data_IF_549969995974
#
_entry.id   IF_549969995974
#
_cell.length_a   1.000
_cell.length_b   1.000
_cell.length_c   1.000
_cell.angle_alpha   90.00
_cell.angle_beta   90.00
_cell.angle_gamma   90.00
#
_symmetry.space_group_name_H-M   'P 1'
#
loop_
_entity.id
_entity.type
_entity.pdbx_description
1 polymer ?
#
# COMPACT_ATOMS: atom_id res chain seq x y z
N UNK A 1 67.23 -40.37 14.32
CA UNK A 1 66.45 -40.08 15.48
C UNK A 1 64.85 -39.24 14.87
N UNK A 2 64.05 -39.52 15.21
CA UNK A 2 62.93 -39.00 14.49
C UNK A 2 62.49 -37.49 14.93
N UNK A 3 62.58 -36.36 13.92
CA UNK A 3 61.89 -35.31 14.05
C UNK A 3 60.21 -35.53 13.54
N UNK A 4 59.29 -35.98 14.43
CA UNK A 4 58.27 -36.41 14.21
C UNK A 4 57.34 -36.43 15.30
N UNK A 5 57.93 -35.93 16.53
CA UNK A 5 56.73 -36.09 17.58
C UNK A 5 56.73 -34.04 18.51
N UNK A 6 56.98 -33.10 17.93
CA UNK A 6 56.17 -31.74 19.04
C UNK A 6 55.72 -31.24 18.16
N UNK A 7 54.49 -31.72 18.08
CA UNK A 7 53.06 -30.44 17.73
C UNK A 7 51.99 -30.73 18.66
N UNK A 8 52.18 -31.42 19.88
CA UNK A 8 50.69 -31.20 20.40
C UNK A 8 51.12 -31.03 22.42
N UNK A 9 52.21 -29.98 22.25
CA UNK A 9 52.12 -29.32 23.41
C UNK A 9 52.57 -27.93 23.46
N UNK A 10 51.67 -27.02 23.81
CA UNK A 10 51.66 -25.95 23.91
C UNK A 10 50.92 -24.56 23.14
N UNK A 11 50.50 -24.65 23.79
CA UNK A 11 49.25 -22.89 23.81
C UNK A 11 48.62 -23.11 24.97
N UNK A 12 49.35 -22.88 26.40
CA UNK A 12 48.82 -22.79 27.56
C UNK A 12 50.10 -21.22 28.14
N UNK A 13 49.52 -20.43 28.07
CA UNK A 13 50.35 -19.04 28.82
C UNK A 13 51.02 -18.41 27.76
N UNK A 14 49.98 -17.22 27.46
CA UNK A 14 50.24 -16.03 27.48
C UNK A 14 49.85 -15.25 27.30
N UNK A 15 48.76 -14.58 28.70
CA UNK A 15 48.39 -13.74 29.50
C UNK A 15 49.58 -12.41 29.19
N UNK A 16 49.44 -11.73 28.27
CA UNK A 16 50.52 -10.78 27.59
C UNK A 16 49.88 -9.60 27.02
N UNK A 17 49.97 -8.29 28.18
CA UNK A 17 50.14 -6.89 27.53
C UNK A 17 50.18 -7.10 26.25
N UNK A 18 48.77 -6.25 25.68
CA UNK A 18 48.58 -5.53 24.30
C UNK A 18 49.39 -4.65 24.00
N UNK A 19 50.44 -4.32 23.42
CA UNK A 19 51.22 -3.39 22.91
C UNK A 19 51.45 -3.71 21.96
N UNK A 20 50.95 -3.13 20.58
CA UNK A 20 50.89 -3.23 19.01
C UNK A 20 51.13 -4.55 18.20
N UNK A 21 49.95 -5.20 18.61
CA UNK A 21 50.10 -7.00 18.54
C UNK A 21 49.71 -7.25 16.99
N UNK A 22 50.23 -8.25 16.11
CA UNK A 22 50.50 -8.90 15.24
C UNK A 22 49.60 -9.55 15.36
N UNK A 23 48.81 -9.11 13.83
CA UNK A 23 47.11 -9.95 13.49
C UNK A 23 47.59 -11.61 13.98
N UNK A 24 46.94 -12.15 15.07
CA UNK A 24 46.97 -13.39 15.37
C UNK A 24 46.20 -14.50 14.66
N UNK A 25 46.44 -15.48 13.99
CA UNK A 25 45.65 -16.68 13.31
C UNK A 25 45.87 -17.80 13.79
N UNK A 26 44.18 -17.67 14.02
CA UNK A 26 43.65 -19.11 14.68
C UNK A 26 42.92 -19.94 13.38
N UNK A 27 43.39 -19.45 11.79
CA UNK A 27 42.61 -20.15 11.00
C UNK A 27 42.28 -21.82 10.97
N UNK A 28 41.21 -22.84 11.27
CA UNK A 28 41.21 -23.82 11.32
C UNK A 28 41.30 -24.92 12.66
N UNK A 29 41.54 -24.09 13.72
CA UNK A 29 41.66 -24.33 15.28
C UNK A 29 40.18 -24.58 16.08
N UNK A 30 40.44 -25.81 16.84
CA UNK A 30 39.18 -25.39 17.91
C UNK A 30 39.88 -24.52 18.85
N UNK A 31 38.78 -23.09 18.92
CA UNK A 31 38.81 -22.03 20.27
C UNK A 31 38.71 -22.19 21.39
N UNK A 32 39.25 -22.73 22.31
CA UNK A 32 39.55 -22.74 24.14
C UNK A 32 39.90 -21.95 24.50
N UNK A 33 39.35 -20.80 24.18
CA UNK A 33 39.11 -19.45 24.98
C UNK A 33 38.53 -17.95 24.60
N UNK A 34 38.45 -17.39 25.38
CA UNK A 34 37.48 -15.95 25.12
C UNK A 34 38.32 -15.06 24.68
N UNK A 35 37.88 -14.71 23.69
CA UNK A 35 38.16 -13.17 23.14
C UNK A 35 37.09 -12.06 23.96
N UNK A 36 36.51 -12.25 24.64
CA UNK A 36 35.73 -10.60 26.18
C UNK A 36 36.88 -9.98 25.69
N UNK A 37 36.26 -8.64 25.87
CA UNK A 37 37.12 -7.49 25.97
C UNK A 37 38.72 -7.12 25.37
N UNK A 38 38.89 -8.03 24.12
CA UNK A 38 40.11 -8.19 23.84
C UNK A 38 39.99 -7.33 22.23
N UNK A 39 41.28 -6.67 22.35
CA UNK A 39 41.64 -6.25 20.66
C UNK A 39 41.49 -7.58 19.59
N UNK A 40 40.99 -7.57 18.21
CA UNK A 40 40.84 -8.45 17.15
C UNK A 40 41.21 -7.75 16.43
N UNK A 41 42.01 -6.40 15.95
CA UNK A 41 42.54 -6.09 14.87
C UNK A 41 43.27 -7.50 13.71
N UNK A 42 42.60 -7.41 12.21
CA UNK A 42 43.11 -8.29 11.87
C UNK A 42 43.36 -9.81 11.79
N UNK A 43 42.79 -10.73 12.99
CA UNK A 43 42.92 -11.87 13.48
C UNK A 43 42.23 -12.69 12.62
N UNK A 44 43.03 -13.32 12.03
CA UNK A 44 41.98 -14.60 11.26
C UNK A 44 41.64 -15.78 11.78
N UNK A 45 40.26 -15.92 11.77
CA UNK A 45 39.19 -17.43 12.62
C UNK A 45 38.63 -17.69 11.40
N UNK A 46 39.10 -17.80 10.42
CA UNK A 46 38.45 -18.57 8.99
C UNK A 46 38.76 -20.17 9.21
N UNK A 47 37.69 -20.63 8.97
CA UNK A 47 37.31 -22.20 9.18
C UNK A 47 37.53 -22.25 10.98
N UNK A 48 37.82 -21.35 11.96
CA UNK A 48 37.68 -22.00 13.35
C UNK A 48 36.86 -22.58 13.76
N UNK A 49 36.80 -23.40 15.02
CA UNK A 49 35.51 -23.73 15.61
C UNK A 49 35.34 -23.22 16.92
N UNK A 50 34.66 -22.74 17.36
CA UNK A 50 34.19 -22.20 18.40
C UNK A 50 33.70 -23.83 19.61
N UNK A 51 34.24 -23.61 20.78
CA UNK A 51 33.78 -24.24 22.03
C UNK A 51 32.65 -23.60 22.95
N UNK A 52 31.60 -24.70 22.99
CA UNK A 52 30.54 -23.92 23.52
C UNK A 52 30.91 -23.26 25.19
N UNK A 53 30.13 -22.55 25.43
CA UNK A 53 30.43 -22.05 27.05
C UNK A 53 31.87 -21.47 27.11
N UNK A 54 32.85 -21.42 26.25
CA UNK A 54 34.55 -21.07 26.28
C UNK A 54 34.40 -19.79 25.45
N UNK A 55 34.33 -20.18 24.02
CA UNK A 55 34.67 -18.63 22.80
C UNK A 55 33.53 -18.30 23.07
N UNK A 56 33.94 -16.67 23.09
CA UNK A 56 33.21 -15.69 23.75
C UNK A 56 33.90 -14.39 23.02
N UNK A 57 33.16 -13.48 21.92
CA UNK A 57 33.78 -12.18 21.80
C UNK A 57 32.56 -11.13 22.41
N UNK A 58 32.12 -11.31 23.57
CA UNK A 58 31.30 -10.06 23.86
C UNK A 58 32.51 -8.62 24.06
N UNK A 59 31.74 -7.73 23.67
CA UNK A 59 32.78 -6.62 23.95
C UNK A 59 34.36 -6.41 23.58
N UNK A 60 34.40 -7.70 22.18
CA UNK A 60 35.52 -7.44 21.57
C UNK A 60 35.68 -6.16 20.57
N UNK A 61 37.17 -5.92 20.46
CA UNK A 61 37.03 -4.61 19.24
C UNK A 61 38.25 -4.73 18.30
N UNK A 62 37.84 -4.57 17.18
CA UNK A 62 38.90 -4.60 15.89
C UNK A 62 38.06 -4.38 14.80
N UNK A 63 39.42 -4.32 13.52
CA UNK A 63 39.26 -3.54 12.67
C UNK A 63 39.99 -5.21 11.26
N UNK A 64 38.92 -5.68 10.65
CA UNK A 64 39.39 -6.46 9.54
C UNK A 64 39.36 -7.94 10.13
N UNK A 65 38.79 -8.34 11.36
CA UNK A 65 39.19 -9.57 11.85
C UNK A 65 38.51 -10.44 10.76
N UNK A 66 38.80 -11.66 10.71
CA UNK A 66 38.45 -13.26 9.03
C UNK A 66 37.64 -14.09 9.79
N UNK A 67 36.37 -14.20 9.86
CA UNK A 67 35.30 -15.68 10.69
C UNK A 67 34.76 -16.27 9.18
N UNK A 68 35.32 -16.03 8.35
CA UNK A 68 35.08 -16.59 6.77
C UNK A 68 34.84 -18.48 7.02
N UNK A 69 34.05 -19.08 6.84
CA UNK A 69 33.55 -20.62 7.26
C UNK A 69 33.82 -21.00 8.57
N UNK A 70 33.70 -20.01 9.64
CA UNK A 70 34.18 -20.05 10.95
C UNK A 70 32.80 -21.00 11.35
N UNK A 71 32.80 -21.66 12.51
CA UNK A 71 31.98 -22.79 13.15
C UNK A 71 31.80 -21.96 14.24
N UNK A 72 30.70 -21.00 14.68
CA UNK A 72 30.97 -20.26 15.74
C UNK A 72 29.00 -20.34 16.08
N UNK A 73 28.64 -21.44 16.40
CA UNK A 73 26.89 -21.33 16.85
C UNK A 73 27.49 -21.06 18.17
N UNK A 74 26.14 -20.54 18.73
CA UNK A 74 25.72 -19.42 19.99
C UNK A 74 26.69 -18.65 20.51
N UNK A 75 27.78 -18.69 19.73
CA UNK A 75 29.08 -17.36 20.45
C UNK A 75 28.24 -15.76 20.71
N UNK A 76 29.01 -15.43 21.42
CA UNK A 76 28.37 -13.93 21.93
C UNK A 76 29.02 -13.22 21.47
N UNK A 77 28.47 -12.14 20.75
CA UNK A 77 29.46 -11.03 20.13
C UNK A 77 28.89 -9.37 21.00
N UNK A 78 27.94 -9.82 22.16
CA UNK A 78 27.32 -8.47 22.22
C UNK A 78 27.82 -7.67 22.51
N UNK A 79 27.39 -6.34 22.27
CA UNK A 79 28.37 -5.69 22.71
C UNK A 79 29.87 -5.24 22.36
N UNK A 80 30.27 -6.21 20.95
CA UNK A 80 31.26 -5.83 20.51
C UNK A 80 31.48 -4.56 19.26
N UNK A 81 32.78 -4.01 19.10
CA UNK A 81 32.77 -2.73 18.26
C UNK A 81 33.24 -3.13 17.09
N UNK A 82 32.93 -3.99 15.91
CA UNK A 82 33.97 -4.59 14.95
C UNK A 82 33.67 -3.82 13.68
N UNK A 83 34.79 -3.35 12.95
CA UNK A 83 34.42 -3.06 11.50
C UNK A 83 35.08 -4.24 10.29
N UNK A 84 34.71 -3.96 8.67
CA UNK A 84 35.46 -4.53 8.09
C UNK A 84 35.91 -6.14 8.52
N UNK A 85 34.95 -6.69 8.97
CA UNK A 85 34.88 -8.18 9.50
C UNK A 85 34.11 -8.71 8.24
N UNK A 86 34.89 -9.99 7.43
CA UNK A 86 34.36 -10.90 7.22
C UNK A 86 33.99 -12.43 7.45
N UNK A 87 32.64 -12.63 7.41
CA UNK A 87 31.73 -13.26 8.24
C UNK A 87 31.20 -14.22 6.92
N UNK A 88 31.32 -14.32 5.83
CA UNK A 88 31.22 -14.70 4.32
C UNK A 88 30.63 -16.68 4.72
N UNK A 89 29.64 -17.39 4.67
CA UNK A 89 29.71 -18.67 4.70
C UNK A 89 29.66 -19.12 6.44
N UNK A 90 29.90 -18.26 7.14
CA UNK A 90 30.12 -18.96 8.85
C UNK A 90 28.68 -18.84 9.67
N UNK A 91 29.21 -19.88 10.03
CA UNK A 91 27.94 -20.74 11.01
C UNK A 91 27.91 -19.89 11.85
N UNK A 92 26.80 -19.30 12.41
CA UNK A 92 26.29 -18.18 13.22
C UNK A 92 25.42 -18.28 14.06
N UNK A 93 24.48 -19.72 13.63
CA UNK A 93 23.40 -20.33 14.68
C UNK A 93 23.36 -19.94 15.91
N UNK A 94 21.99 -19.19 16.42
CA UNK A 94 21.80 -18.73 18.18
C UNK A 94 22.94 -17.39 18.30
N UNK A 95 23.79 -17.19 17.62
CA UNK A 95 24.75 -16.19 17.87
C UNK A 95 24.22 -15.19 18.37
N UNK A 96 24.80 -14.66 19.46
CA UNK A 96 24.25 -13.45 20.36
C UNK A 96 25.12 -12.09 19.43
N UNK A 97 24.38 -11.01 19.10
CA UNK A 97 24.88 -10.11 18.06
C UNK A 97 24.39 -8.60 18.89
N UNK A 98 23.43 -8.78 19.53
CA UNK A 98 22.64 -7.68 20.20
C UNK A 98 23.47 -6.52 21.06
N UNK A 99 23.25 -5.26 20.47
CA UNK A 99 23.94 -4.20 21.04
C UNK A 99 25.36 -3.77 20.29
N UNK A 100 26.01 -4.88 19.43
CA UNK A 100 26.83 -4.57 18.87
C UNK A 100 26.98 -3.63 17.59
N UNK A 101 28.25 -3.09 17.42
CA UNK A 101 28.46 -1.94 16.49
C UNK A 101 29.03 -2.64 15.45
N UNK A 102 28.74 -3.55 14.45
CA UNK A 102 29.86 -4.25 13.50
C UNK A 102 29.34 -3.66 11.94
N UNK A 103 30.05 -2.38 11.43
CA UNK A 103 29.80 -2.23 10.44
C UNK A 103 31.29 -2.31 9.23
N UNK A 104 30.50 -2.22 8.08
CA UNK A 104 31.44 -2.33 6.83
C UNK A 104 31.36 -3.53 7.01
N UNK A 105 30.82 -4.93 6.84
CA UNK A 105 31.40 -6.12 7.32
C UNK A 105 30.53 -7.16 6.46
N UNK A 106 31.30 -8.18 5.69
CA UNK A 106 30.72 -9.04 5.06
C UNK A 106 29.95 -10.57 5.34
N UNK A 107 28.43 -10.70 5.93
CA UNK A 107 27.67 -11.64 6.10
C UNK A 107 27.50 -12.48 4.86
N UNK A 108 28.03 -12.66 3.91
CA UNK A 108 27.46 -12.98 2.64
C UNK A 108 26.90 -14.74 2.99
N UNK A 109 25.86 -15.43 2.54
CA UNK A 109 25.86 -16.96 2.93
C UNK A 109 25.91 -17.26 4.31
N UNK A 110 25.96 -16.27 5.27
CA UNK A 110 26.50 -16.59 6.72
C UNK A 110 25.55 -17.33 7.29
N UNK A 111 24.82 -18.36 8.46
CA UNK A 111 24.10 -18.71 9.11
C UNK A 111 23.61 -18.07 10.37
N UNK A 112 22.36 -17.49 10.44
CA UNK A 112 22.07 -16.87 12.01
C UNK A 112 21.20 -17.55 11.93
N UNK A 113 20.73 -18.77 11.71
CA UNK A 113 19.40 -18.82 12.41
C UNK A 113 19.28 -19.01 13.87
N UNK A 114 18.11 -18.51 14.21
CA UNK A 114 17.99 -18.44 15.94
C UNK A 114 19.54 -17.03 16.08
N UNK A 115 19.42 -16.30 15.42
CA UNK A 115 20.62 -15.19 16.22
C UNK A 115 19.42 -14.25 16.51
N UNK A 116 20.56 -13.38 17.75
CA UNK A 116 19.71 -12.52 18.44
C UNK A 116 20.59 -11.06 17.88
N UNK A 117 20.10 -10.62 16.70
CA UNK A 117 20.52 -9.11 16.55
C UNK A 117 20.07 -8.40 17.28
N UNK A 118 19.23 -8.03 17.53
CA UNK A 118 18.47 -7.00 18.86
C UNK A 118 18.95 -5.68 19.01
N UNK A 119 18.70 -4.84 18.68
CA UNK A 119 19.20 -3.52 18.62
C UNK A 119 20.92 -2.86 17.68
N UNK A 120 21.59 -4.28 17.14
CA UNK A 120 22.87 -4.38 16.61
C UNK A 120 23.06 -3.05 15.48
N UNK A 121 24.23 -2.17 15.34
CA UNK A 121 24.58 -1.45 14.52
C UNK A 121 25.00 -1.89 13.26
N UNK A 122 24.67 -2.51 12.18
CA UNK A 122 25.47 -3.08 10.98
C UNK A 122 25.55 -2.25 9.51
N UNK A 123 25.60 -0.61 9.98
CA UNK A 123 25.57 -0.07 8.68
C UNK A 123 26.51 -0.25 7.79
N UNK A 124 26.43 -0.60 6.80
CA UNK A 124 27.58 -0.34 5.27
C UNK A 124 28.04 -1.63 5.40
N UNK A 125 27.17 -2.82 6.09
CA UNK A 125 27.16 -4.45 6.01
C UNK A 125 26.31 -5.20 4.98
N UNK A 126 26.87 -6.01 4.30
CA UNK A 126 25.76 -6.94 3.80
C UNK A 126 25.41 -8.06 3.60
N UNK A 127 24.46 -8.65 3.56
CA UNK A 127 23.63 -10.00 3.89
C UNK A 127 23.02 -10.80 2.79
N UNK A 128 23.61 -11.08 1.48
CA UNK A 128 23.26 -11.72 0.48
C UNK A 128 23.19 -12.97 1.08
N UNK A 129 21.90 -14.01 0.70
CA UNK A 129 21.78 -15.42 0.91
C UNK A 129 22.56 -15.82 2.45
N UNK A 130 21.56 -14.99 3.41
CA UNK A 130 21.83 -15.35 4.76
C UNK A 130 20.85 -15.96 5.04
N UNK A 131 20.90 -17.44 6.00
CA UNK A 131 19.81 -17.52 7.00
C UNK A 131 19.71 -16.85 8.57
N UNK A 132 18.21 -15.94 7.79
CA UNK A 132 17.68 -15.57 8.93
C UNK A 132 16.26 -16.69 10.04
N UNK A 133 16.04 -17.32 9.78
CA UNK A 133 15.27 -18.31 9.86
C UNK A 133 15.28 -17.97 11.58
N UNK A 134 14.05 -17.47 12.40
CA UNK A 134 13.71 -17.25 13.70
C UNK A 134 14.51 -16.87 14.13
N UNK A 135 15.06 -15.68 13.37
CA UNK A 135 16.14 -14.83 14.50
C UNK A 135 15.15 -13.09 14.59
N UNK A 136 16.32 -12.75 15.41
CA UNK A 136 15.42 -11.50 16.33
C UNK A 136 16.42 -10.08 15.89
N UNK A 137 15.94 -8.98 14.63
CA UNK A 137 16.53 -8.37 14.57
C UNK A 137 15.78 -7.21 13.95
N UNK A 138 14.73 -6.86 15.55
CA UNK A 138 14.33 -5.76 15.82
C UNK A 138 15.23 -4.80 16.38
N UNK A 139 14.96 -3.18 15.42
CA UNK A 139 15.87 -2.24 16.10
C UNK A 139 16.76 -1.94 15.44
N UNK A 140 17.33 -3.29 15.05
CA UNK A 140 18.60 -2.79 14.39
C UNK A 140 18.68 -1.93 13.41
N UNK A 141 19.88 -1.59 13.09
CA UNK A 141 20.07 0.10 12.20
C UNK A 141 21.14 -0.47 11.44
N UNK A 142 20.80 -0.43 9.72
CA UNK A 142 21.78 -0.92 8.28
C UNK A 142 21.28 0.14 7.66
N UNK A 143 22.20 0.25 6.80
CA UNK A 143 22.37 1.20 5.87
C UNK A 143 21.25 1.44 4.65
N UNK A 144 20.88 2.55 4.00
CA UNK A 144 20.27 2.41 2.68
C UNK A 144 20.68 1.63 1.78
N UNK A 145 20.35 1.10 1.10
CA UNK A 145 20.37 0.09 -0.22
C UNK A 145 20.98 -0.98 0.12
N UNK A 146 21.12 -1.42 1.70
CA UNK A 146 21.62 -2.74 2.15
C UNK A 146 21.00 -3.86 1.63
N UNK A 147 21.97 -5.40 0.99
CA UNK A 147 21.58 -6.40 0.31
C UNK A 147 21.27 -7.59 1.28
N UNK A 148 19.75 -7.47 1.14
CA UNK A 148 19.48 -9.08 1.69
C UNK A 148 18.90 -9.61 0.42
N UNK A 149 19.05 -9.91 -0.43
CA UNK A 149 18.62 -10.52 -1.38
C UNK A 149 19.17 -11.91 -1.42
N UNK A 150 17.63 -12.78 -1.88
CA UNK A 150 17.90 -14.16 -1.25
C UNK A 150 18.04 -14.64 -0.03
N UNK A 151 18.34 -13.98 1.16
CA UNK A 151 18.02 -14.40 2.06
C UNK A 151 16.83 -14.88 2.75
N UNK A 152 16.76 -15.80 3.96
CA UNK A 152 15.66 -16.30 4.39
C UNK A 152 15.23 -16.20 5.82
N UNK A 153 14.21 -15.15 5.71
CA UNK A 153 13.70 -14.39 7.22
C UNK A 153 12.55 -15.45 7.29
N UNK A 154 12.43 -16.35 7.38
CA UNK A 154 11.14 -17.29 7.75
C UNK A 154 11.32 -17.47 9.29
N UNK A 155 9.86 -17.31 9.40
CA UNK A 155 9.92 -16.95 11.07
C UNK A 155 10.40 -15.41 11.79
N UNK A 156 11.08 -15.17 10.82
CA UNK A 156 12.06 -13.96 11.71
C UNK A 156 11.31 -12.64 12.06
N UNK A 157 11.79 -12.20 13.22
CA UNK A 157 11.27 -10.70 13.89
C UNK A 157 12.28 -9.55 13.15
N UNK A 158 11.60 -8.84 12.61
CA UNK A 158 11.86 -7.68 11.91
C UNK A 158 11.53 -6.14 12.31
N UNK A 159 11.04 -6.07 13.26
CA UNK A 159 9.91 -4.96 13.92
C UNK A 159 11.00 -3.76 14.19
N UNK A 160 10.36 -2.72 13.66
CA UNK A 160 10.70 -1.18 13.87
C UNK A 160 12.51 -1.06 13.31
N UNK A 161 12.84 -1.58 11.98
CA UNK A 161 13.35 -1.32 11.43
C UNK A 161 13.42 0.09 10.24
N UNK A 162 14.93 0.90 9.80
CA UNK A 162 14.57 1.09 8.52
C UNK A 162 15.40 0.03 7.95
N UNK A 163 14.91 0.11 6.64
CA UNK A 163 15.33 -0.86 5.56
C UNK A 163 14.74 0.00 4.01
N UNK A 164 14.82 1.15 4.55
CA UNK A 164 14.55 2.02 3.18
C UNK A 164 15.45 1.80 2.26
N UNK A 165 14.95 1.09 0.55
CA UNK A 165 15.87 1.13 -0.70
C UNK A 165 16.35 -0.20 -0.61
N UNK A 166 16.00 -1.16 0.66
CA UNK A 166 16.89 -2.54 0.83
C UNK A 166 16.39 -3.13 -0.11
N UNK A 167 17.15 -4.33 -0.73
CA UNK A 167 17.14 -5.31 -1.68
C UNK A 167 16.68 -6.46 -1.20
N UNK A 168 15.46 -6.93 -0.86
CA UNK A 168 14.85 -7.98 -0.27
C UNK A 168 14.66 -9.17 -1.83
N UNK A 169 15.23 -8.85 -2.78
CA UNK A 169 14.50 -9.30 -3.94
C UNK A 169 15.03 -11.01 -3.56
N UNK A 170 14.19 -11.79 -4.31
CA UNK A 170 13.79 -13.10 -4.26
C UNK A 170 14.09 -13.89 -3.01
N UNK A 171 13.83 -12.78 -1.73
CA UNK A 171 14.15 -13.62 0.09
C UNK A 171 13.10 -14.07 0.40
N UNK A 172 12.71 -14.85 0.77
CA UNK A 172 11.85 -16.00 1.80
C UNK A 172 11.29 -14.93 2.79
N UNK A 173 10.36 -14.35 3.19
CA UNK A 173 10.02 -13.61 4.04
C UNK A 173 8.57 -14.39 4.97
N UNK A 174 8.13 -15.93 4.69
CA UNK A 174 7.12 -16.75 5.43
C UNK A 174 7.29 -16.34 6.91
N UNK A 175 6.29 -16.38 7.08
CA UNK A 175 5.57 -16.23 8.78
C UNK A 175 6.65 -15.00 9.13
N UNK A 176 7.37 -13.97 8.55
CA UNK A 176 8.02 -12.90 8.82
C UNK A 176 7.39 -11.44 9.91
N UNK A 177 7.82 -11.29 10.76
CA UNK A 177 7.34 -10.01 10.88
C UNK A 177 7.79 -8.68 11.01
N UNK A 178 7.49 -7.67 9.82
CA UNK A 178 8.14 -6.74 9.23
C UNK A 178 7.23 -5.44 10.13
N UNK A 179 6.41 -5.52 11.23
CA UNK A 179 5.72 -4.53 11.39
C UNK A 179 6.16 -3.23 11.61
N UNK A 180 6.11 -2.14 11.60
CA UNK A 180 6.05 -0.44 11.71
C UNK A 180 7.73 -0.42 11.22
N UNK A 181 8.07 -1.21 10.74
CA UNK A 181 9.48 -1.19 10.10
C UNK A 181 9.62 0.42 8.41
N UNK A 182 10.17 1.19 8.49
CA UNK A 182 10.33 1.75 7.38
C UNK A 182 11.47 1.11 5.80
N UNK A 183 10.27 0.79 5.15
CA UNK A 183 10.86 0.36 3.78
C UNK A 183 10.56 1.03 2.66
N UNK A 184 10.19 2.17 2.78
CA UNK A 184 10.00 3.16 1.30
C UNK A 184 11.09 2.53 0.23
N UNK A 185 10.25 2.26 -1.29
CA UNK A 185 11.68 2.11 -2.32
C UNK A 185 12.01 0.66 -1.98
N UNK A 186 11.92 -0.28 -1.54
CA UNK A 186 12.27 -1.48 -0.44
C UNK A 186 11.91 -2.27 -2.34
N UNK A 187 13.21 -3.06 -2.77
CA UNK A 187 12.55 -4.22 -3.48
C UNK A 187 12.51 -5.47 -3.35
N UNK A 188 11.36 -5.47 -3.26
CA UNK A 188 11.06 -7.19 -3.01
C UNK A 188 10.52 -8.03 -4.11
N UNK A 189 10.96 -8.33 -5.03
CA UNK A 189 10.78 -8.27 -6.84
C UNK A 189 11.13 -9.73 -6.48
N UNK A 190 9.99 -10.48 -6.72
CA UNK A 190 10.06 -11.97 -6.43
C UNK A 190 10.38 -12.70 -5.09
N UNK A 191 9.92 -11.89 -4.21
CA UNK A 191 10.28 -12.62 -2.86
C UNK A 191 8.66 -13.61 -2.33
N UNK A 192 9.80 -14.29 -1.83
CA UNK A 192 8.17 -15.05 -0.82
C UNK A 192 7.59 -14.63 -0.05
N UNK A 193 6.11 -14.07 -0.06
CA UNK A 193 5.55 -13.19 1.15
C UNK A 193 4.36 -14.47 1.53
N UNK A 194 4.29 -15.10 2.27
CA UNK A 194 3.27 -16.26 2.60
C UNK A 194 3.28 -15.94 4.34
N UNK A 195 1.63 -15.10 4.42
CA UNK A 195 1.48 -15.05 6.29
C UNK A 195 2.79 -13.85 6.66
N UNK A 196 3.61 -12.92 5.96
CA UNK A 196 4.07 -12.53 6.13
C UNK A 196 3.23 -10.59 6.61
N UNK A 197 3.58 -10.39 8.01
CA UNK A 197 3.17 -9.16 8.80
C UNK A 197 3.91 -7.82 7.92
N UNK A 198 3.13 -7.17 7.40
CA UNK A 198 3.90 -5.60 7.38
C UNK A 198 2.90 -4.60 8.09
N UNK A 199 2.20 -4.81 8.90
CA UNK A 199 1.05 -3.84 9.97
C UNK A 199 2.00 -2.61 10.14
N UNK A 200 1.11 -1.80 9.41
CA UNK A 200 1.51 -0.09 10.14
C UNK A 200 3.50 0.27 9.63
N UNK A 201 3.45 -0.68 8.53
CA UNK A 201 4.68 -0.67 7.44
C UNK A 201 4.68 0.76 7.00
N UNK A 202 5.68 1.55 6.40
CA UNK A 202 5.98 2.50 5.71
C UNK A 202 6.11 1.59 4.00
N UNK A 203 5.78 1.22 3.11
CA UNK A 203 6.19 0.55 1.79
C UNK A 203 5.70 1.81 0.57
N UNK A 204 5.79 2.88 1.37
CA UNK A 204 6.14 3.99 -0.21
C UNK A 204 6.76 3.23 -1.59
N UNK A 205 6.04 3.49 -2.64
CA UNK A 205 7.26 3.19 -3.74
C UNK A 205 8.10 1.83 -3.71
N UNK A 206 7.47 0.90 -2.59
CA UNK A 206 8.07 -0.52 -2.98
C UNK A 206 7.52 -1.19 -4.04
N UNK A 207 8.30 -2.23 -4.49
CA UNK A 207 8.22 -2.49 -5.75
C UNK A 207 8.02 -4.48 -5.11
N UNK A 208 6.55 -4.99 -5.37
CA UNK A 208 6.35 -6.22 -5.29
C UNK A 208 6.34 -6.86 -6.50
N UNK A 209 6.75 -6.37 -7.38
CA UNK A 209 6.94 -6.90 -8.88
C UNK A 209 7.03 -8.73 -8.85
N UNK A 210 6.00 -9.21 -9.31
CA UNK A 210 5.52 -10.52 -9.63
C UNK A 210 5.65 -11.75 -8.22
N UNK A 211 5.31 -10.96 -7.55
CA UNK A 211 5.27 -11.96 -5.91
C UNK A 211 3.92 -11.82 -5.88
N UNK A 212 3.65 -13.34 -5.45
CA UNK A 212 2.50 -14.09 -4.64
C UNK A 212 1.94 -13.39 -3.47
N UNK A 213 1.09 -12.93 -3.11
CA UNK A 213 0.54 -12.53 -1.60
C UNK A 213 -0.82 -13.15 -1.14
N UNK A 214 -0.06 -13.90 0.05
CA UNK A 214 -0.93 -15.25 0.14
C UNK A 214 -0.99 -14.96 1.78
N UNK A 215 -2.44 -14.70 2.65
CA UNK A 215 -2.35 -14.29 4.02
C UNK A 215 -1.92 -13.23 4.48
N UNK A 216 -0.80 -12.12 3.34
CA UNK A 216 -0.46 -10.79 3.83
C UNK A 216 -0.91 -10.28 4.60
N UNK A 217 -0.40 -9.46 6.17
CA UNK A 217 -0.79 -8.59 6.25
C UNK A 217 -0.52 -6.80 6.26
N UNK A 218 -1.09 -6.51 5.62
CA UNK A 218 -0.94 -4.68 5.16
C UNK A 218 -1.29 -3.54 6.11
N UNK A 219 -2.36 -4.29 7.10
CA UNK A 219 -3.50 -3.74 7.82
C UNK A 219 -2.47 -1.94 8.19
N UNK A 220 -2.90 -0.99 7.92
CA UNK A 220 -2.24 0.27 8.01
C UNK A 220 -1.14 0.77 7.37
N UNK A 221 -0.52 0.04 6.91
CA UNK A 221 0.73 0.14 6.14
C UNK A 221 0.43 1.12 5.13
N UNK A 222 1.58 1.92 4.61
CA UNK A 222 1.65 3.00 4.04
C UNK A 222 2.49 2.37 2.47
N UNK A 223 1.66 2.45 1.41
CA UNK A 223 1.68 1.22 -0.12
C UNK A 223 1.14 2.24 -0.81
N UNK A 224 1.34 3.77 -0.92
CA UNK A 224 1.70 4.60 -2.34
C UNK A 224 2.73 4.31 -2.92
N UNK A 225 1.80 4.79 -4.42
CA UNK A 225 3.05 4.16 -5.49
C UNK A 225 3.89 3.39 -5.52
N UNK A 226 2.90 2.49 -4.62
CA UNK A 226 3.60 0.60 -4.61
C UNK A 226 3.72 -0.04 -6.08
N UNK A 227 4.56 -0.61 -6.39
CA UNK A 227 4.42 -1.57 -7.83
C UNK A 227 3.81 -3.30 -7.68
N UNK A 228 2.82 -3.16 -8.25
CA UNK A 228 1.90 -4.80 -7.54
C UNK A 228 1.70 -5.08 -9.32
N UNK A 229 2.36 -4.69 -10.03
CA UNK A 229 2.45 -5.41 -11.20
C UNK A 229 2.56 -6.91 -11.32
N UNK A 230 1.85 -8.04 -11.33
CA UNK A 230 2.01 -9.17 -12.11
C UNK A 230 1.66 -9.91 -10.59
N UNK A 231 1.38 -8.58 -9.31
CA UNK A 231 0.95 -9.60 -7.82
C UNK A 231 -0.42 -10.42 -8.00
N UNK A 232 -0.21 -11.75 -7.56
CA UNK A 232 -2.07 -11.94 -7.07
C UNK A 232 -2.01 -11.76 -5.58
N UNK A 233 -3.28 -11.34 -5.17
CA UNK A 233 -3.82 -11.60 -3.95
C UNK A 233 -4.74 -12.55 -3.23
N UNK A 234 -4.00 -12.87 -2.41
CA UNK A 234 -4.68 -14.26 -2.01
C UNK A 234 -4.88 -14.43 0.15
N UNK A 235 -6.26 -13.60 0.57
CA UNK A 235 -6.31 -13.49 1.75
C UNK A 235 -5.84 -12.50 2.56
N UNK A 236 -5.22 -11.10 1.62
CA UNK A 236 -4.86 -10.02 2.33
C UNK A 236 -5.56 -9.18 2.98
N UNK A 237 -4.67 -8.52 3.94
CA UNK A 237 -5.10 -7.66 4.87
C UNK A 237 -5.03 -5.96 4.27
N UNK A 238 -5.64 -5.48 3.61
CA UNK A 238 -5.28 -4.01 3.58
C UNK A 238 -6.37 -2.88 4.05
N UNK A 239 -6.92 -3.47 5.36
CA UNK A 239 -7.59 -2.77 6.33
C UNK A 239 -6.35 -1.22 6.64
N UNK A 240 -7.30 -0.54 6.29
CA UNK A 240 -6.87 1.08 6.41
C UNK A 240 -5.19 1.60 6.37
N UNK A 241 -5.05 0.62 5.22
CA UNK A 241 -4.01 1.10 4.38
C UNK A 241 -3.86 1.64 3.25
N UNK A 242 -2.96 2.70 3.05
CA UNK A 242 -3.23 3.80 2.05
C UNK A 242 -2.32 3.48 0.81
N UNK A 243 -2.94 2.98 -0.49
CA UNK A 243 -2.49 2.40 -1.85
C UNK A 243 -3.09 4.18 -2.62
N UNK A 244 -2.55 4.62 -2.44
CA UNK A 244 -2.81 6.26 -3.15
C UNK A 244 -2.07 6.22 -4.65
N UNK A 245 -2.12 6.87 -5.23
CA UNK A 245 -1.08 7.11 -6.49
C UNK A 245 -1.01 5.35 -6.92
N UNK A 246 -1.60 4.52 -6.87
CA UNK A 246 -1.46 3.41 -7.58
C UNK A 246 -2.37 2.94 -8.62
N UNK A 247 -1.83 1.66 -9.06
CA UNK A 247 -2.69 1.45 -10.27
C UNK A 247 -3.33 0.09 -10.26
N UNK A 248 -4.43 -0.32 -10.93
CA UNK A 248 -5.40 -1.52 -10.58
C UNK A 248 -5.68 -1.90 -11.71
N UNK A 249 -5.19 -2.61 -13.19
CA UNK A 249 -6.15 -3.18 -14.02
C UNK A 249 -6.17 -4.55 -14.05
N UNK A 250 -7.56 -5.06 -14.18
CA UNK A 250 -7.77 -6.62 -14.20
C UNK A 250 -7.23 -7.08 -12.86
N UNK A 251 -6.71 -6.95 -11.67
CA UNK A 251 -6.45 -7.11 -10.52
C UNK A 251 -7.72 -7.86 -9.33
N UNK A 252 -7.35 -8.94 -9.28
CA UNK A 252 -9.01 -9.65 -8.43
C UNK A 252 -8.36 -9.48 -6.71
N UNK A 253 -9.10 -8.21 -6.34
CA UNK A 253 -8.98 -8.23 -5.00
C UNK A 253 -10.78 -8.61 -4.09
N UNK A 254 -10.74 -9.51 -4.92
CA UNK A 254 -12.32 -10.43 -4.25
C UNK A 254 -12.33 -10.95 -3.02
N UNK A 255 -11.07 -11.27 -2.64
CA UNK A 255 -10.75 -12.00 -1.24
C UNK A 255 -9.71 -11.07 -0.48
N UNK A 256 -9.86 -9.40 -0.44
CA UNK A 256 -8.80 -9.47 0.42
C UNK A 256 -9.87 -8.33 1.40
N UNK A 257 -9.35 -7.51 2.28
CA UNK A 257 -10.38 -7.15 3.65
C UNK A 257 -9.82 -5.01 3.46
N UNK A 258 -10.25 -4.58 2.38
CA UNK A 258 -10.43 -3.03 2.43
C UNK A 258 -11.26 -2.17 2.54
N UNK A 259 -12.16 -2.93 4.18
CA UNK A 259 -12.40 -1.48 5.03
C UNK A 259 -11.73 -0.50 5.18
N UNK A 260 -11.86 0.97 4.79
CA UNK A 260 -11.33 2.29 4.83
C UNK A 260 -9.67 2.31 4.28
N UNK A 261 -9.62 1.54 3.50
CA UNK A 261 -8.55 1.70 2.83
C UNK A 261 -8.53 2.78 1.88
N UNK A 262 -7.36 3.51 1.03
CA UNK A 262 -7.52 4.44 0.92
C UNK A 262 -6.47 4.19 -0.67
N UNK A 263 -7.49 4.43 -1.94
CA UNK A 263 -7.07 4.70 -3.34
C UNK A 263 -7.51 6.31 -4.23
N UNK A 264 -6.95 7.24 -2.78
CA UNK A 264 -6.84 8.18 -3.49
C UNK A 264 -5.69 8.55 -5.17
N UNK A 265 -6.38 8.98 -5.63
CA UNK A 265 -5.73 9.57 -6.77
C UNK A 265 -5.09 8.40 -7.25
N UNK A 266 -5.66 7.18 -7.63
CA UNK A 266 -5.67 6.09 -7.97
C UNK A 266 -6.11 5.82 -9.37
N UNK A 267 -5.77 4.68 -10.15
CA UNK A 267 -6.27 4.08 -11.67
C UNK A 267 -7.14 2.63 -11.34
N UNK A 268 -8.20 2.60 -11.07
CA UNK A 268 -8.99 1.31 -10.84
C UNK A 268 -9.66 1.02 -12.30
N UNK A 269 -9.26 -0.03 -12.97
CA UNK A 269 -10.08 -0.26 -13.82
C UNK A 269 -10.34 -2.14 -14.18
N UNK A 270 -11.58 -2.50 -14.35
CA UNK A 270 -11.94 -3.48 -14.68
C UNK A 270 -12.25 -4.60 -13.47
N UNK A 271 -12.38 -4.01 -12.33
CA UNK A 271 -12.40 -4.69 -10.88
C UNK A 271 -13.68 -5.27 -10.45
N UNK A 272 -13.64 -5.97 -9.35
CA UNK A 272 -14.27 -7.08 -9.16
C UNK A 272 -14.62 -6.60 -7.70
N UNK A 273 -15.60 -6.49 -7.46
CA UNK A 273 -16.14 -5.51 -6.18
C UNK A 273 -17.02 -6.02 -5.61
N UNK A 274 -18.03 -7.42 -6.38
CA UNK A 274 -19.46 -7.37 -5.96
C UNK A 274 -19.61 -7.99 -4.63
N UNK A 275 -20.73 -7.78 -3.74
CA UNK A 275 -20.59 -8.51 -2.76
C UNK A 275 -19.58 -7.98 -1.29
N UNK A 276 -18.65 -7.27 -1.39
CA UNK A 276 -17.17 -6.81 -0.97
C UNK A 276 -17.63 -5.69 -0.09
N UNK A 277 -16.90 -5.67 1.32
CA UNK A 277 -17.01 -4.73 2.25
C UNK A 277 -15.77 -3.60 1.74
N UNK A 278 -16.63 -2.57 1.69
CA UNK A 278 -15.64 -1.36 1.08
C UNK A 278 -16.26 -0.25 2.23
N UNK A 279 -16.66 -0.38 3.15
CA UNK A 279 -17.13 0.46 4.47
C UNK A 279 -15.48 1.28 4.24
N UNK A 280 -16.15 2.86 4.11
CA UNK A 280 -15.46 3.68 4.58
C UNK A 280 -14.10 4.07 3.41
N UNK A 281 -14.36 2.80 2.11
CA UNK A 281 -12.98 2.82 1.21
C UNK A 281 -13.26 4.50 0.94
N UNK A 282 -11.90 5.07 0.26
CA UNK A 282 -11.47 6.42 -0.32
C UNK A 282 -10.99 5.99 -1.92
N UNK A 283 -11.63 6.74 -2.54
CA UNK A 283 -11.36 6.67 -4.06
C UNK A 283 -11.15 7.86 -4.57
N UNK A 284 -10.97 9.20 -3.46
CA UNK A 284 -10.98 10.60 -4.09
C UNK A 284 -9.94 10.72 -5.07
N UNK A 285 -10.23 11.72 -5.90
CA UNK A 285 -9.68 12.53 -7.24
C UNK A 285 -8.82 11.38 -7.97
N UNK A 286 -9.43 10.10 -8.02
CA UNK A 286 -8.84 8.92 -8.79
C UNK A 286 -9.41 8.56 -10.02
N UNK A 287 -9.73 7.55 -10.62
CA UNK A 287 -10.69 7.54 -11.89
C UNK A 287 -10.82 5.32 -11.87
N UNK A 288 -12.04 5.77 -11.65
CA UNK A 288 -12.83 4.22 -11.53
C UNK A 288 -13.48 3.99 -13.06
N UNK A 289 -13.07 3.00 -13.28
CA UNK A 289 -13.89 2.61 -14.62
C UNK A 289 -14.09 1.11 -14.80
N UNK A 290 -15.47 0.68 -15.60
CA UNK A 290 -15.71 -0.59 -15.82
C UNK A 290 -15.61 -1.60 -14.70
N UNK A 291 -16.36 -0.98 -13.45
CA UNK A 291 -15.50 -1.98 -12.37
C UNK A 291 -17.11 -2.21 -11.75
N UNK A 292 -17.16 -3.36 -11.13
CA UNK A 292 -18.76 -4.48 -10.51
C UNK A 292 -18.52 -4.33 -9.20
N UNK A 293 -19.67 -3.25 -8.54
CA UNK A 293 -19.87 -3.26 -6.90
C UNK A 293 -21.13 -3.36 -6.39
N UNK A 294 -21.84 -4.67 -7.19
CA UNK A 294 -22.88 -4.80 -7.40
C UNK A 294 -23.38 -5.56 -5.53
N UNK A 295 -24.11 -5.22 -4.89
CA UNK A 295 -24.50 -5.70 -3.82
C UNK A 295 -23.22 -5.33 -2.86
N UNK A 296 -22.42 -4.73 -2.68
CA UNK A 296 -21.24 -4.43 -2.05
C UNK A 296 -21.36 -3.22 -1.01
N UNK A 297 -21.00 -3.54 0.04
CA UNK A 297 -20.96 -2.67 1.24
C UNK A 297 -20.08 -1.24 0.91
N UNK A 298 -20.74 -0.17 1.10
CA UNK A 298 -20.00 0.81 0.48
C UNK A 298 -20.23 2.19 1.53
N UNK A 299 -21.17 1.97 2.32
CA UNK A 299 -21.32 3.51 3.63
C UNK A 299 -20.51 4.07 3.81
N UNK A 300 -20.36 5.27 3.87
CA UNK A 300 -19.08 6.22 4.03
C UNK A 300 -18.05 6.12 2.98
N UNK A 301 -18.24 5.78 2.12
CA UNK A 301 -17.20 5.52 0.98
C UNK A 301 -17.28 6.76 0.52
N UNK A 302 -15.86 7.29 0.17
CA UNK A 302 -16.09 8.53 -0.77
C UNK A 302 -15.41 8.66 -2.20
N UNK A 303 -15.82 9.24 -3.16
CA UNK A 303 -15.85 9.40 -4.29
C UNK A 303 -15.54 10.77 -4.75
N UNK A 304 -15.07 11.52 -3.88
CA UNK A 304 -14.66 13.23 -3.74
C UNK A 304 -13.97 13.14 -5.29
N UNK A 305 -14.69 14.19 -6.13
CA UNK A 305 -13.54 14.57 -7.32
C UNK A 305 -13.71 13.44 -8.08
N UNK A 306 -14.16 12.32 -8.18
CA UNK A 306 -13.52 11.14 -8.92
C UNK A 306 -13.68 10.76 -10.15
N UNK A 307 -13.62 10.36 -11.15
CA UNK A 307 -13.89 10.20 -12.35
C UNK A 307 -14.70 8.36 -12.08
N UNK A 308 -15.95 8.38 -12.22
CA UNK A 308 -16.38 6.82 -12.14
C UNK A 308 -17.49 6.87 -13.62
N UNK A 309 -17.13 5.79 -14.06
CA UNK A 309 -17.33 5.42 -15.67
C UNK A 309 -17.46 3.97 -15.93
N UNK A 310 -18.59 4.00 -16.24
CA UNK A 310 -19.44 2.13 -17.13
C UNK A 310 -19.05 1.28 -15.74
N UNK A 311 -19.52 1.82 -14.44
CA UNK A 311 -19.41 1.01 -13.48
C UNK A 311 -20.97 0.39 -13.05
N UNK A 312 -21.03 -0.85 -12.58
CA UNK A 312 -22.05 -1.21 -11.58
C UNK A 312 -22.21 -1.09 -10.33
N UNK A 313 -23.70 -1.04 -10.22
CA UNK A 313 -23.30 -0.69 -8.32
C UNK A 313 -25.32 -1.26 -7.74
N UNK A 314 -25.92 -2.27 -8.92
CA UNK A 314 -27.15 -2.55 -8.37
C UNK A 314 -26.94 -3.32 -7.07
N UNK A 315 -27.97 -2.74 -5.68
CA UNK A 315 -28.15 -3.12 -5.19
C UNK A 315 -27.41 -2.72 -3.87
N UNK A 316 -25.84 -1.62 -4.38
CA UNK A 316 -25.18 -1.59 -3.29
C UNK A 316 -25.87 -0.85 -2.13
N UNK A 317 -25.19 -1.00 -0.77
CA UNK A 317 -25.48 -0.33 0.07
C UNK A 317 -24.05 1.16 0.21
N UNK A 318 -24.83 2.25 -0.12
CA UNK A 318 -23.99 3.55 -0.16
C UNK A 318 -24.34 4.53 0.75
N UNK A 319 -24.99 3.72 1.85
CA UNK A 319 -25.77 4.93 3.05
C UNK A 319 -24.58 6.05 3.22
N UNK A 320 -24.63 6.97 3.20
CA UNK A 320 -23.75 8.45 3.51
C UNK A 320 -22.26 8.94 2.96
N UNK A 321 -22.33 8.28 1.61
CA UNK A 321 -21.69 8.16 0.32
C UNK A 321 -21.53 9.37 -0.39
N UNK A 322 -19.75 9.50 -0.58
CA UNK A 322 -19.55 11.25 -0.94
C UNK A 322 -19.20 10.98 -2.89
N UNK A 323 -20.03 11.67 -3.42
CA UNK A 323 -20.08 11.70 -4.67
C UNK A 323 -19.34 13.57 -4.97
N UNK A 324 -19.17 14.12 -4.18
CA UNK A 324 -19.34 15.63 -4.28
C UNK A 324 -18.13 16.21 -4.72
N UNK A 325 -18.60 16.90 -6.26
CA UNK A 325 -17.44 17.27 -7.35
C UNK A 325 -17.24 15.88 -8.18
N UNK A 326 -17.56 14.78 -8.45
CA UNK A 326 -17.58 13.87 -9.08
C UNK A 326 -17.88 13.78 -10.34
N UNK A 327 -17.35 13.20 -11.39
CA UNK A 327 -17.63 13.06 -12.97
C UNK A 327 -18.30 11.55 -12.76
N UNK A 328 -19.33 10.91 -13.01
CA UNK A 328 -20.52 10.55 -12.52
C UNK A 328 -20.83 10.40 -14.35
N UNK A 329 -20.48 9.01 -15.16
CA UNK A 329 -20.60 8.70 -16.46
C UNK A 329 -21.11 7.03 -17.02
N UNK A 330 -21.99 7.25 -17.26
CA UNK A 330 -22.49 5.48 -18.05
C UNK A 330 -23.00 4.70 -17.08
N UNK A 331 -22.81 5.00 -15.37
CA UNK A 331 -23.13 4.00 -14.59
C UNK A 331 -24.98 3.62 -14.90
N UNK A 332 -24.59 2.13 -13.33
CA UNK A 332 -25.80 2.06 -13.37
C UNK A 332 -26.46 1.56 -11.62
N UNK A 333 -27.01 2.74 -11.04
CA UNK A 333 -27.44 2.50 -9.46
C UNK A 333 -28.69 1.81 -9.04
N UNK A 334 -28.87 0.99 -10.08
CA UNK A 334 -30.60 0.51 -10.24
C UNK A 334 -30.68 0.01 -8.45
N UNK A 335 -31.87 -0.23 -7.86
CA UNK A 335 -32.04 -0.20 -6.40
C UNK A 335 -31.00 0.08 -5.25
N UNK A 336 -30.02 0.16 -5.62
CA UNK A 336 -28.72 1.09 -4.74
C UNK A 336 -29.62 1.74 -3.47
N UNK A 337 -28.60 1.65 -2.35
CA UNK A 337 -29.01 2.48 -0.63
C UNK A 337 -28.40 3.25 -0.91
N UNK A 338 -28.74 4.69 -1.34
CA UNK A 338 -27.77 5.76 -1.28
C UNK A 338 -28.75 6.64 -0.10
N UNK A 339 -29.18 6.45 0.59
CA UNK A 339 -29.84 7.27 1.59
C UNK A 339 -28.54 8.28 2.64
N UNK A 340 -29.05 9.93 2.56
CA UNK A 340 -28.23 10.62 2.58
C UNK A 340 -26.71 11.00 2.12
N UNK A 341 -27.03 10.29 0.72
CA UNK A 341 -25.36 10.71 -0.12
C UNK A 341 -25.30 11.77 -0.74
N UNK A 342 -24.24 12.33 -0.85
CA UNK A 342 -23.48 13.60 -1.10
C UNK A 342 -23.13 13.88 -2.47
N UNK A 343 -24.27 13.90 -4.09
CA UNK A 343 -23.79 13.93 -4.87
C UNK A 343 -24.00 15.79 -5.61
N UNK A 344 -23.54 16.33 -4.41
CA UNK A 344 -23.24 17.92 -4.66
C UNK A 344 -22.40 18.20 -5.70
N UNK A 345 -22.56 19.17 -6.48
CA UNK A 345 -21.47 19.89 -7.33
C UNK A 345 -20.80 18.74 -8.30
N UNK A 346 -21.44 17.57 -8.11
CA UNK A 346 -21.05 16.31 -9.48
C UNK A 346 -22.12 16.73 -10.75
N UNK A 347 -21.22 16.40 -11.91
CA UNK A 347 -21.59 15.92 -13.48
C UNK A 347 -22.04 14.50 -13.44
N UNK A 348 -23.11 14.44 -14.16
CA UNK A 348 -23.89 12.61 -13.67
C UNK A 348 -24.38 12.39 -14.84
N UNK A 349 -24.00 12.17 -16.15
CA UNK A 349 -23.89 11.72 -17.34
C UNK A 349 -24.31 10.29 -17.47
N UNK A 350 -25.91 9.99 -18.93
CA UNK A 350 -25.90 8.96 -18.94
C UNK A 350 -25.95 7.53 -18.01
N UNK A 351 -26.72 7.92 -16.87
CA UNK A 351 -26.84 6.91 -15.54
C UNK A 351 -27.87 6.86 -14.75
N UNK A 352 -28.50 5.43 -14.87
CA UNK A 352 -29.24 5.22 -14.21
C UNK A 352 -29.33 5.21 -12.77
N UNK A 353 -30.60 5.00 -12.11
CA UNK A 353 -31.06 5.04 -10.40
C UNK A 353 -32.57 4.62 -10.14
N UNK A 354 -32.79 3.87 -11.24
CA UNK A 354 -34.00 2.83 -11.12
C UNK A 354 -34.37 2.37 -9.55
N UNK A 355 -34.92 2.48 -9.11
CA UNK A 355 -35.89 2.19 -8.06
C UNK A 355 -34.76 2.59 -6.75
N UNK A 356 -33.91 2.85 -6.78
CA UNK A 356 -32.71 3.85 -5.79
C UNK A 356 -33.44 4.21 -4.43
N UNK A 357 -32.76 4.01 -3.49
CA UNK A 357 -33.12 4.75 -2.39
C UNK A 357 -32.61 5.78 -2.47
N UNK A 358 -32.71 6.89 -2.23
CA UNK A 358 -31.80 8.66 -2.28
C UNK A 358 -32.62 9.56 -1.40
N UNK A 359 -33.17 8.77 -0.13
CA UNK A 359 -33.55 9.85 0.93
C UNK A 359 -32.40 11.04 1.51
N UNK A 360 -32.86 12.04 1.59
CA UNK A 360 -32.47 13.22 2.07
C UNK A 360 -30.85 13.19 1.30
N UNK A 361 -30.62 12.94 0.38
CA UNK A 361 -29.33 13.15 -0.73
C UNK A 361 -29.10 14.39 -1.31
N UNK A 362 -28.05 14.85 -1.45
CA UNK A 362 -27.60 16.07 -2.07
C UNK A 362 -27.49 16.10 -3.35
N UNK A 363 -28.27 16.85 -4.12
CA UNK A 363 -28.16 17.10 -5.56
C UNK A 363 -27.70 18.52 -5.97
N UNK A 364 -27.31 19.35 -4.74
CA UNK A 364 -26.88 20.79 -4.87
C UNK A 364 -25.80 21.49 -5.91
N UNK A 365 -26.00 22.23 -6.57
CA UNK A 365 -25.27 22.27 -7.48
C UNK A 365 -24.55 21.30 -9.09
N UNK A 366 -25.53 20.17 -8.78
CA UNK A 366 -25.00 19.01 -9.71
C UNK A 366 -25.62 18.84 -11.12
N UNK A 367 -24.71 18.85 -11.80
CA UNK A 367 -25.30 18.55 -13.41
C UNK A 367 -25.97 17.43 -14.09
N UNK A 368 -27.03 16.92 -14.46
CA UNK A 368 -27.67 15.77 -14.55
C UNK A 368 -28.39 16.02 -16.27
N UNK A 369 -27.55 15.00 -16.80
CA UNK A 369 -27.79 14.91 -18.01
C UNK A 369 -28.03 13.60 -18.63
N UNK A 370 -28.77 13.14 -19.06
CA UNK A 370 -29.69 11.90 -19.68
C UNK A 370 -29.70 10.83 -18.12
N UNK A 371 -30.32 11.03 -17.26
CA UNK A 371 -30.53 10.26 -15.83
C UNK A 371 -31.72 10.17 -16.06
N UNK A 372 -31.81 8.76 -15.35
CA UNK A 372 -33.84 8.13 -14.63
C UNK A 372 -33.48 8.03 -13.42
N UNK A 373 -34.30 8.36 -12.71
CA UNK A 373 -35.04 8.20 -11.30
C UNK A 373 -36.49 7.54 -11.68
N UNK A 374 -36.57 6.53 -12.59
CA UNK A 374 -37.56 6.00 -12.58
C UNK A 374 -37.70 5.31 -11.28
N UNK A 375 -39.21 5.36 -10.65
CA UNK A 375 -39.46 4.79 -9.45
C UNK A 375 -38.73 4.89 -8.38
N UNK A 376 -37.23 5.88 -7.93
CA UNK A 376 -36.52 6.06 -6.79
C UNK A 376 -37.42 6.56 -5.87
N UNK A 377 -36.96 6.80 -4.67
CA UNK A 377 -37.24 7.30 -3.20
C UNK A 377 -36.35 8.40 -2.86
N UNK A 378 -37.05 9.71 -3.52
CA UNK A 378 -36.13 10.83 -3.36
C UNK A 378 -36.89 11.93 -2.26
N UNK A 379 -37.40 11.19 -1.01
CA UNK A 379 -37.77 11.93 0.58
C UNK A 379 -36.72 12.99 0.86
N UNK A 380 -36.87 14.26 0.91
CA UNK A 380 -35.99 15.13 1.50
C UNK A 380 -34.83 15.13 0.83
N UNK A 381 -34.83 14.91 -0.53
CA UNK A 381 -33.44 15.54 -1.70
C UNK A 381 -33.36 16.61 -1.51
N UNK A 382 -32.22 17.41 -1.70
CA UNK A 382 -31.46 18.86 -1.36
C UNK A 382 -31.29 19.12 -3.16
N UNK A 383 -31.97 20.26 -3.67
CA UNK A 383 -31.81 20.58 -5.60
C UNK A 383 -32.22 21.68 -5.35
N UNK A 384 -31.25 22.36 -5.40
CA UNK A 384 -30.94 24.21 -5.52
C UNK A 384 -31.12 24.35 -6.51
N UNK A 385 -30.57 25.96 -6.63
CA UNK A 385 -30.60 27.19 -7.67
C UNK A 385 -29.49 26.50 -8.56
N UNK A 386 -28.34 26.24 -8.22
CA UNK A 386 -27.55 26.45 -9.15
C UNK A 386 -27.20 24.64 -9.83
N UNK A 387 -28.53 23.91 -9.64
CA UNK A 387 -28.49 22.57 -9.74
C UNK A 387 -29.31 22.77 -11.12
N UNK A 388 -28.75 21.65 -12.53
CA UNK A 388 -29.05 21.91 -13.97
C UNK A 388 -29.13 20.67 -14.59
N UNK A 389 -30.53 20.56 -14.86
CA UNK A 389 -31.44 19.21 -15.40
C UNK A 389 -31.13 19.06 -17.15
N UNK A 390 -31.29 18.01 -17.83
CA UNK A 390 -31.32 18.15 -18.98
C UNK A 390 -31.67 16.60 -19.33
N UNK A 391 -32.71 16.50 -20.45
CA UNK A 391 -33.07 14.91 -20.16
C UNK A 391 -33.29 13.96 -19.21
N UNK A 392 -33.97 14.69 -18.14
CA UNK A 392 -34.08 13.37 -17.19
C UNK A 392 -35.15 13.16 -16.67
N UNK A 393 -35.58 11.90 -16.15
CA UNK A 393 -37.06 10.61 -15.87
C UNK A 393 -37.30 10.55 -14.53
N UNK A 394 -37.81 11.88 -14.09
CA UNK A 394 -38.46 11.31 -12.97
C UNK A 394 -40.18 10.53 -12.54
N UNK A 395 -40.01 9.64 -13.73
CA UNK A 395 -41.52 8.75 -13.49
C UNK A 395 -41.48 8.13 -12.72
N UNK A 396 -42.63 7.98 -11.87
CA UNK A 396 -43.30 7.49 -10.47
C UNK A 396 -42.32 7.47 -9.50
N UNK A 397 -41.00 8.38 -9.40
CA UNK A 397 -40.19 8.94 -8.79
C UNK A 397 -41.08 9.93 -6.99
N UNK A 398 -40.56 9.21 -5.99
CA UNK A 398 -41.02 9.96 -4.37
C UNK A 398 -40.30 11.09 -3.81
N UNK A 399 -40.69 12.43 -4.69
CA UNK A 399 -39.84 14.05 -3.87
C UNK A 399 -40.64 14.22 -2.97
N UNK A 400 -41.53 13.87 -2.11
CA UNK A 400 -42.36 14.17 -1.28
C UNK A 400 -41.39 14.88 -0.22
N UNK A 401 -41.56 15.95 0.48
CA UNK A 401 -40.68 16.43 1.58
C UNK A 401 -38.94 17.09 1.04
N UNK A 402 -39.12 16.81 -0.54
CA UNK A 402 -37.96 17.83 -1.14
C UNK A 402 -37.66 18.90 -1.15
N UNK A 403 -36.64 19.36 -0.76
CA UNK A 403 -36.08 20.53 -0.56
C UNK A 403 -36.06 20.87 -2.39
N UNK A 404 -36.98 21.92 -2.93
CA UNK A 404 -36.62 22.46 -4.21
C UNK A 404 -36.36 23.89 -3.99
N UNK A 405 -35.52 24.11 -4.74
CA UNK A 405 -35.20 25.59 -5.13
C UNK A 405 -35.52 25.84 -6.80
N UNK A 406 -35.55 27.41 -7.15
CA UNK A 406 -35.49 27.26 -7.96
C UNK A 406 -34.36 26.82 -8.93
N UNK A 407 -34.51 26.41 -10.19
CA UNK A 407 -33.29 25.67 -10.63
C UNK A 407 -33.32 25.37 -12.40
N UNK A 408 -32.02 25.14 -13.04
CA UNK A 408 -32.79 25.39 -14.63
C UNK A 408 -33.02 23.81 -15.39
N UNK A 409 -34.55 23.54 -16.25
CA UNK A 409 -34.55 22.27 -16.74
C UNK A 409 -35.02 22.44 -17.88
N UNK A 410 -34.40 21.62 -18.29
CA UNK A 410 -34.74 21.13 -20.22
C UNK A 410 -35.22 19.50 -20.20
N UNK A 411 -36.18 19.40 -20.41
CA UNK A 411 -36.43 17.78 -21.14
C UNK A 411 -37.06 17.05 -19.82
N UNK A 412 -37.52 17.73 -19.05
CA UNK A 412 -37.42 16.69 -17.66
C UNK A 412 -39.33 16.60 -17.95
N UNK A 413 -39.13 14.87 -17.32
CA UNK A 413 -40.23 13.92 -17.71
C UNK A 413 -40.72 13.39 -16.13
N UNK A 414 -41.84 13.25 -15.81
CA UNK A 414 -42.69 12.85 -14.90
C UNK A 414 -44.39 12.43 -15.40
N UNK A 415 -44.85 11.18 -14.44
CA UNK A 415 -46.03 10.72 -14.67
C UNK A 415 -47.26 10.34 -13.57
N UNK A 416 -48.60 10.03 -13.46
CA UNK A 416 -49.14 10.27 -12.79
C UNK A 416 -49.02 9.48 -11.28
N UNK A 417 -47.79 8.91 -11.15
CA UNK A 417 -47.49 8.11 -9.96
C UNK A 417 -46.03 8.86 -9.46
N UNK A 418 -45.23 10.20 -10.04
CA UNK A 418 -44.26 10.86 -9.30
C UNK A 418 -45.15 11.65 -8.16
N UNK A 419 -44.55 11.90 -6.97
CA UNK A 419 -44.72 12.43 -5.57
C UNK A 419 -44.14 13.89 -6.07
N UNK A 420 -44.48 14.58 -6.16
CA UNK A 420 -43.91 16.34 -5.31
C UNK A 420 -44.08 16.92 -4.20
N UNK A 421 -43.09 17.83 -3.47
CA UNK A 421 -43.45 18.36 -2.50
C UNK A 421 -44.56 19.56 -2.22
N UNK A 422 -45.19 19.41 -1.53
CA UNK A 422 -46.51 20.48 -1.55
C UNK A 422 -46.23 21.30 -2.11
N UNK A 423 -47.44 22.22 -2.66
CA UNK A 423 -47.04 23.52 -3.43
C UNK A 423 -46.26 23.24 -5.02
N UNK A 424 -45.65 22.32 -5.34
CA UNK A 424 -44.99 22.49 -6.50
C UNK A 424 -45.45 21.80 -7.47
N UNK A 425 -45.46 23.07 -8.49
CA UNK A 425 -46.20 23.11 -9.74
C UNK A 425 -45.43 22.45 -10.74
N UNK A 426 -44.76 20.96 -11.39
CA UNK A 426 -44.50 20.50 -12.44
C UNK A 426 -43.75 21.17 -13.36
N UNK A 427 -44.87 21.63 -14.03
CA UNK A 427 -44.88 22.51 -15.17
C UNK A 427 -44.68 24.00 -15.22
N UNK A 428 -44.39 24.64 -13.90
CA UNK A 428 -43.76 26.21 -14.42
C UNK A 428 -42.30 26.15 -14.05
N UNK A 429 -41.77 24.85 -13.85
CA UNK A 429 -40.39 24.74 -13.77
C UNK A 429 -40.15 23.77 -14.97
N UNK A 430 -40.82 23.50 -16.39
CA UNK A 430 -40.98 22.70 -17.64
C UNK A 430 -40.76 21.35 -17.70
N UNK A 431 -41.54 20.81 -16.33
CA UNK A 431 -41.31 19.37 -16.79
C UNK A 431 -42.65 19.33 -17.06
N UNK A 432 -42.82 18.10 -17.92
CA UNK A 432 -44.12 17.43 -19.29
C UNK A 432 -44.31 15.91 -18.59
N UNK A 433 -45.40 15.85 -18.88
CA UNK A 433 -45.68 14.25 -18.84
C UNK A 433 -44.98 13.58 -20.58
N UNK A 434 -45.22 12.25 -20.67
CA UNK A 434 -44.44 11.63 -21.72
C UNK A 434 -45.03 12.02 -22.98
N UNK A 435 -44.80 12.46 -23.86
CA UNK A 435 -45.56 12.52 -24.99
C UNK A 435 -46.21 14.28 -25.58
N UNK A 436 -45.74 14.70 -24.11
CA UNK A 436 -46.36 16.40 -24.54
C UNK A 436 -45.14 16.87 -25.09
N UNK A 437 -45.37 18.03 -25.65
CA UNK A 437 -44.12 18.95 -26.16
C UNK A 437 -43.96 19.84 -24.75
N UNK A 438 -42.24 20.35 -24.52
CA UNK A 438 -42.40 21.16 -23.42
C UNK A 438 -42.68 22.54 -24.26
N UNK A 439 -43.18 23.04 -23.13
CA UNK A 439 -43.36 24.46 -23.41
C UNK A 439 -42.36 25.33 -23.18
N UNK A 440 -41.56 26.48 -24.04
CA UNK A 440 -40.69 27.25 -23.50
C UNK A 440 -40.97 27.97 -22.69
N UNK A 441 -40.56 27.59 -21.47
CA UNK A 441 -40.31 28.22 -19.98
C UNK A 441 -39.57 29.54 -19.89
N UNK A 442 -39.42 30.75 -20.75
CA UNK A 442 -38.82 31.45 -20.50
C UNK A 442 -39.02 31.90 -18.44
N UNK A 443 -37.81 31.36 -17.72
CA UNK A 443 -38.35 32.07 -16.63
C UNK A 443 -37.61 34.00 -16.23
N UNK A 444 -38.37 34.74 -16.28
CA UNK A 444 -38.36 36.04 -16.11
C UNK A 444 -37.92 36.35 -14.84
N UNK A 445 -36.59 36.48 -15.06
CA UNK A 445 -35.64 37.26 -13.67
C UNK A 445 -35.84 38.20 -13.33
N UNK A 446 -36.62 38.93 -12.88
CA UNK A 446 -36.57 40.06 -12.27
C UNK A 446 -34.96 40.94 -11.93
N UNK A 447 -34.20 41.63 -12.58
CA UNK A 447 -33.92 41.66 -12.42
C UNK A 447 -31.98 41.87 -13.36
N UNK A 448 -31.93 43.62 -14.02
CA UNK A 448 -30.68 44.12 -14.28
C UNK A 448 -30.02 43.43 -15.18
N UNK A 449 -30.06 43.57 -16.96
CA UNK A 449 -29.25 44.16 -17.84
C UNK A 449 -27.51 44.12 -17.59
N UNK A 450 -26.70 43.26 -17.88
CA UNK A 450 -25.54 43.39 -18.40
C UNK A 450 -25.57 42.21 -19.69
N UNK A 451 -24.54 42.86 -20.38
CA UNK A 451 -24.40 42.52 -21.69
C UNK A 451 -24.10 40.72 -22.00
N UNK A 452 -24.60 40.61 -22.75
CA UNK A 452 -24.07 39.36 -23.71
C UNK A 452 -22.71 39.47 -23.46
N UNK A 453 -22.18 38.10 -23.23
CA UNK A 453 -20.52 37.46 -23.71
C UNK A 453 -20.75 35.82 -23.93
N UNK A 454 -20.38 35.84 -25.40
CA UNK A 454 -20.42 34.99 -25.95
C UNK A 454 -19.76 33.20 -25.49
N UNK A 455 -20.94 32.29 -25.65
CA UNK A 455 -19.83 31.14 -25.20
C UNK A 455 -19.11 30.77 -26.17
N UNK A 456 -17.80 30.78 -26.09
CA UNK A 456 -17.04 29.87 -26.84
C UNK A 456 -15.88 30.04 -26.16
N UNK A 457 -15.65 29.39 -25.13
CA UNK A 457 -13.64 28.67 -25.63
C UNK A 457 -13.89 27.99 -24.12
N UNK A 458 -13.99 26.27 -24.57
CA UNK A 458 -13.20 25.22 -23.55
C UNK A 458 -11.34 25.67 -23.91
N UNK A 459 -10.30 25.13 -22.97
CA UNK A 459 -9.17 25.37 -23.31
C UNK A 459 -8.88 23.69 -23.89
N UNK A 460 -8.49 23.81 -25.07
CA UNK A 460 -8.07 22.30 -25.49
C UNK A 460 -6.80 21.39 -24.77
N UNK A 461 -6.76 20.53 -23.55
CA UNK A 461 -5.60 20.04 -23.00
C UNK A 461 -5.03 19.74 -24.50
N UNK A 462 -3.80 20.28 -24.39
CA UNK A 462 -2.63 20.12 -25.50
C UNK A 462 -2.41 18.61 -25.06
N UNK A 463 -2.48 17.74 -26.22
CA UNK A 463 -1.77 15.93 -26.30
C UNK A 463 -0.20 16.01 -26.53
N UNK A 464 0.31 16.35 -25.35
CA UNK A 464 2.05 15.94 -25.30
C UNK A 464 2.26 14.63 -26.52
N UNK A 465 3.03 15.05 -27.31
CA UNK A 465 3.48 14.37 -28.53
C UNK A 465 4.19 13.11 -27.69
N UNK A 466 4.25 12.09 -27.85
CA UNK A 466 5.50 10.76 -27.37
C UNK A 466 6.60 11.17 -28.38
N UNK A 467 7.80 11.45 -27.81
CA UNK A 467 9.22 11.66 -28.82
C UNK A 467 9.38 10.03 -28.63
N UNK A 468 9.37 9.51 -29.88
CA UNK A 468 9.77 8.17 -30.71
C UNK A 468 11.79 8.31 -30.05
N UNK A 469 12.32 7.65 -29.39
CA UNK A 469 13.48 7.60 -28.97
C UNK A 469 13.84 6.10 -29.84
N UNK A 470 14.38 6.43 -31.26
CA UNK A 470 14.67 5.30 -31.99
C UNK A 470 16.12 5.18 -31.17
N UNK A 471 16.17 3.31 -30.87
CA UNK A 471 17.60 3.16 -30.47
C UNK A 471 18.31 2.48 -31.30
N UNK A 472 19.05 2.22 -32.08
CA UNK A 472 20.29 2.04 -33.09
C UNK A 472 21.91 1.80 -32.09
N UNK A 473 21.72 0.54 -32.16
CA UNK A 473 23.20 -0.15 -32.02
C UNK A 473 23.92 0.32 -31.23
N UNK A 474 24.11 -0.83 -30.08
CA UNK A 474 25.37 -1.52 -29.95
C UNK A 474 25.41 -2.62 -28.89
#
# INVERSE_FOLDING_TARGET
MNMKKISKLGVCLIGALAIGGFAQDYSGQDLNTSFRDKRIDGFNFSNAKAKKGVTDFQRSAGEGPKFQDAQLPEVSFQNAVISDANFKDANLKKATISGADIRNSNFKGADLEEGNLYRATLLGSQFPNVNFKNARLDAMKVADNTDFSKSDFTQASVMDVDLTRADLSKANLTNANFSRSLMGEANLKKATLVKTDFTACNLIAANFKGVDLINVNFAKAGLSQANFSGVEFQNVNLQEADLSLTEFDDVDLSKTQLQKAKFAQSTLSSMQFKGQDLTGVVFDKGVVKKSNFDKAKMSKTSFFDTEVSKCEFRGTELTKAVFDGAYIKKNIFDGADMDKANLANSTIEKTDFIGAQLNGASFAGAKLIDVRFTNARMKNVKIDADTKMQNVDFSGADLSDAKIEKFTAKKVIYDSRTKFPAGFEPRQYGFTKPGEKAAEVVVQGKGNKRSSVSDDAMPKKKKKKKRKHDDDDE
#
